data_IF_930464568915
#
_entry.id   IF_930464568915
#
_cell.length_a   1.000
_cell.length_b   1.000
_cell.length_c   1.000
_cell.angle_alpha   90.00
_cell.angle_beta   90.00
_cell.angle_gamma   90.00
#
_symmetry.space_group_name_H-M   'P 1'
#
loop_
_entity.id
_entity.type
_entity.pdbx_description
1 polymer ?
#
# COMPACT_ATOMS: atom_id res chain seq x y z
N UNK A 1 -21.56 -7.07 -7.30
CA UNK A 1 -19.68 -6.79 -6.57
C UNK A 1 -20.20 -5.62 -6.30
N UNK A 2 -20.14 -5.38 -4.92
CA UNK A 2 -19.71 -3.80 -4.37
C UNK A 2 -18.22 -3.13 -4.80
N UNK A 3 -18.28 -2.31 -5.50
CA UNK A 3 -17.57 -1.39 -6.39
C UNK A 3 -16.49 -0.51 -5.10
N UNK A 4 -15.61 -0.94 -4.60
CA UNK A 4 -15.19 -0.59 -3.10
C UNK A 4 -13.65 0.59 -4.26
N UNK A 5 -13.20 1.60 -3.60
CA UNK A 5 -12.86 2.65 -4.29
C UNK A 5 -12.03 2.97 -2.98
N UNK A 6 -10.23 2.78 -3.61
CA UNK A 6 -9.58 3.41 -3.19
C UNK A 6 -9.05 5.16 -3.40
N UNK A 7 -8.85 5.75 -2.12
CA UNK A 7 -8.74 7.08 -1.83
C UNK A 7 -7.74 7.37 -0.44
N UNK A 8 -7.06 8.28 -0.84
CA UNK A 8 -6.48 8.65 0.35
C UNK A 8 -7.15 9.33 1.36
N UNK A 9 -6.84 9.23 3.10
CA UNK A 9 -7.83 9.71 3.66
C UNK A 9 -6.67 11.29 4.40
N UNK A 10 -7.07 12.57 4.20
CA UNK A 10 -6.66 13.74 4.50
C UNK A 10 -6.73 13.88 6.44
N UNK A 11 -7.48 13.13 6.91
CA UNK A 11 -8.39 13.96 8.42
C UNK A 11 -8.83 12.13 9.00
N UNK A 12 -8.45 12.88 10.15
CA UNK A 12 -9.88 12.38 10.83
C UNK A 12 -10.23 13.42 12.04
N UNK A 13 -11.90 13.34 11.96
CA UNK A 13 -12.92 13.56 12.99
C UNK A 13 -13.48 12.76 13.85
N UNK A 14 -13.65 13.24 14.74
CA UNK A 14 -14.38 12.88 16.17
C UNK A 14 -15.58 12.86 16.50
N UNK A 15 -16.91 12.33 16.38
CA UNK A 15 -17.86 12.78 16.23
C UNK A 15 -18.67 12.95 18.02
N UNK A 16 -19.03 13.94 18.49
CA UNK A 16 -19.20 13.55 20.19
C UNK A 16 -20.89 13.50 20.13
N UNK A 17 -21.52 13.97 19.23
CA UNK A 17 -23.10 14.45 19.39
C UNK A 17 -23.77 13.27 19.89
N UNK A 18 -23.51 12.03 20.53
CA UNK A 18 -24.63 11.13 20.67
C UNK A 18 -24.06 10.35 21.79
N UNK A 19 -24.39 11.22 22.90
CA UNK A 19 -24.14 10.92 24.53
C UNK A 19 -23.12 10.00 24.63
N UNK A 20 -22.64 8.62 24.69
CA UNK A 20 -21.89 8.14 25.11
C UNK A 20 -21.29 6.97 23.86
N UNK A 21 -20.91 7.28 22.21
CA UNK A 21 -20.62 6.26 21.01
C UNK A 21 -19.49 7.44 20.48
N UNK A 22 -18.42 7.49 20.79
CA UNK A 22 -16.99 8.63 19.96
C UNK A 22 -17.25 7.63 19.04
N UNK A 23 -17.11 8.04 17.62
CA UNK A 23 -17.74 7.35 16.26
C UNK A 23 -16.42 8.15 15.96
N UNK A 24 -15.67 7.74 14.94
CA UNK A 24 -14.59 8.19 14.36
C UNK A 24 -14.64 8.24 13.08
N UNK A 25 -14.71 9.13 12.20
CA UNK A 25 -14.92 9.64 10.97
C UNK A 25 -13.94 9.79 10.28
N UNK A 26 -13.60 9.50 8.72
CA UNK A 26 -13.09 9.99 8.02
C UNK A 26 -12.72 10.36 7.41
N UNK A 27 -11.76 11.88 6.82
CA UNK A 27 -12.23 12.62 5.72
C UNK A 27 -11.21 11.93 4.95
N UNK A 28 -11.69 12.29 3.44
CA UNK A 28 -11.43 11.17 2.74
C UNK A 28 -11.24 11.98 1.45
N UNK A 29 -10.02 12.43 0.49
CA UNK A 29 -9.95 13.14 -0.38
C UNK A 29 -11.04 12.90 -1.39
N UNK A 30 -11.30 14.41 -2.45
CA UNK A 30 -12.56 13.78 -3.37
C UNK A 30 -13.91 13.17 -3.01
N UNK A 31 -14.10 13.27 -1.47
CA UNK A 31 -15.46 13.21 -0.96
C UNK A 31 -16.02 13.86 -0.23
N UNK A 32 -17.17 14.92 -0.55
CA UNK A 32 -17.73 16.06 0.26
C UNK A 32 -17.78 15.08 1.87
N UNK A 33 -18.33 13.99 1.81
CA UNK A 33 -18.84 13.56 3.35
C UNK A 33 -17.84 12.66 4.27
N UNK A 34 -17.64 13.00 5.17
CA UNK A 34 -17.04 12.05 6.05
C UNK A 34 -17.04 10.34 6.04
N UNK A 35 -16.30 9.52 6.35
CA UNK A 35 -16.44 8.08 5.82
C UNK A 35 -16.60 7.49 7.13
N UNK A 36 -17.66 6.64 7.77
CA UNK A 36 -17.13 5.72 9.17
C UNK A 36 -16.10 4.71 9.00
N UNK A 37 -15.35 4.25 10.18
CA UNK A 37 -14.25 3.49 10.14
C UNK A 37 -15.11 2.40 9.45
N UNK A 38 -16.57 1.74 9.97
CA UNK A 38 -17.21 0.92 9.80
C UNK A 38 -17.78 0.41 8.46
N UNK A 39 -17.44 1.46 7.57
CA UNK A 39 -17.79 1.34 6.03
C UNK A 39 -16.65 1.10 4.98
N UNK A 40 -15.46 0.52 5.73
CA UNK A 40 -14.08 0.38 5.42
C UNK A 40 -13.95 -1.46 4.88
N UNK A 41 -13.21 -1.93 4.20
CA UNK A 41 -13.20 -2.95 3.65
C UNK A 41 -12.12 -3.48 4.54
N UNK A 42 -11.88 -4.51 4.72
CA UNK A 42 -10.64 -5.57 5.36
C UNK A 42 -9.45 -6.71 3.98
N UNK A 43 -10.40 -6.39 2.99
CA UNK A 43 -9.60 -7.33 2.14
C UNK A 43 -9.02 -6.41 0.98
N UNK A 44 -7.37 -7.25 0.48
CA UNK A 44 -6.47 -6.56 0.14
C UNK A 44 -6.90 -5.64 -1.40
N UNK A 45 -5.90 -4.62 -1.27
CA UNK A 45 -6.03 -4.41 -2.93
C UNK A 45 -6.08 -4.73 -3.83
N UNK A 46 -6.63 -4.49 -4.91
CA UNK A 46 -6.89 -5.32 -6.31
C UNK A 46 -6.14 -4.73 -7.56
N UNK A 47 -5.88 -5.12 -8.32
CA UNK A 47 -5.27 -4.18 -9.99
C UNK A 47 -6.18 -3.29 -10.27
N UNK A 48 -7.42 -3.48 -10.47
CA UNK A 48 -8.36 -2.25 -10.74
C UNK A 48 -8.80 -1.38 -9.70
N UNK A 49 -8.68 -1.82 -8.28
CA UNK A 49 -8.56 -0.20 -7.32
C UNK A 49 -7.34 0.40 -7.73
N UNK A 50 -6.07 -0.19 -7.85
CA UNK A 50 -5.07 1.17 -8.37
C UNK A 50 -5.20 1.44 -9.72
N UNK A 51 -5.60 0.99 -10.35
CA UNK A 51 -6.17 1.33 -11.84
C UNK A 51 -6.73 2.29 -11.59
N UNK A 52 -8.18 2.68 -10.93
CA UNK A 52 -9.01 3.59 -10.70
C UNK A 52 -8.22 4.70 -9.96
N UNK A 53 -7.41 4.27 -8.82
CA UNK A 53 -6.80 5.68 -8.46
C UNK A 53 -5.69 6.05 -9.28
N UNK A 54 -5.17 5.60 -10.39
CA UNK A 54 -4.16 6.10 -11.23
C UNK A 54 -5.12 7.32 -12.11
N UNK A 55 -6.30 6.56 -12.44
CA UNK A 55 -7.04 7.35 -13.40
C UNK A 55 -7.40 8.84 -12.60
N UNK A 56 -7.68 8.49 -11.70
CA UNK A 56 -8.21 9.95 -10.64
C UNK A 56 -6.93 10.96 -10.54
N UNK A 57 -5.60 9.91 -9.98
CA UNK A 57 -4.59 11.20 -10.11
C UNK A 57 -4.49 11.90 -11.30
N UNK A 58 -4.46 10.60 -12.30
CA UNK A 58 -4.01 11.77 -14.02
C UNK A 58 -5.35 12.79 -14.14
N UNK A 59 -6.20 12.70 -13.66
CA UNK A 59 -7.71 13.62 -13.72
C UNK A 59 -7.40 14.62 -12.41
N UNK A 60 -6.33 14.55 -11.77
CA UNK A 60 -5.95 15.82 -10.88
C UNK A 60 -6.81 15.77 -9.74
N UNK A 61 -7.78 14.72 -9.47
CA UNK A 61 -8.74 14.44 -8.43
C UNK A 61 -8.40 14.36 -6.72
N UNK A 62 -6.83 13.87 -6.89
CA UNK A 62 -6.10 12.93 -5.99
C UNK A 62 -4.69 13.37 -6.38
N UNK A 63 -4.42 13.48 -5.47
CA UNK A 63 -2.50 14.03 -5.16
C UNK A 63 -1.67 12.97 -5.22
N UNK A 64 -0.94 12.70 -6.42
CA UNK A 64 0.19 11.62 -6.49
C UNK A 64 0.87 11.09 -5.17
N UNK A 65 0.77 10.51 -4.77
CA UNK A 65 1.78 9.91 -3.57
C UNK A 65 3.13 9.71 -4.10
N UNK A 66 4.35 10.43 -3.42
CA UNK A 66 5.54 10.00 -3.29
C UNK A 66 6.27 8.65 -3.09
N UNK A 67 7.35 8.36 -3.36
CA UNK A 67 7.75 6.88 -3.22
C UNK A 67 8.00 7.30 -1.64
N UNK A 68 8.71 8.43 -0.76
CA UNK A 68 9.59 9.15 -0.10
C UNK A 68 8.12 9.07 1.20
N UNK A 69 6.81 9.67 0.76
CA UNK A 69 5.66 9.86 1.79
C UNK A 69 4.98 8.30 2.15
N UNK A 70 5.40 7.50 0.92
CA UNK A 70 4.85 5.97 1.24
C UNK A 70 5.82 5.24 1.83
N UNK A 71 6.98 5.61 1.91
CA UNK A 71 8.54 4.69 3.23
C UNK A 71 7.51 5.24 4.15
N UNK A 72 7.55 6.31 4.32
CA UNK A 72 7.22 6.87 6.16
C UNK A 72 6.62 6.62 6.58
N UNK A 73 5.37 6.13 5.82
CA UNK A 73 4.20 5.74 6.00
C UNK A 73 4.55 3.81 6.64
N UNK A 74 4.91 3.73 5.80
CA UNK A 74 5.50 1.94 5.84
C UNK A 74 6.23 1.48 7.30
N UNK A 75 6.98 2.52 7.18
CA UNK A 75 8.17 2.76 8.22
C UNK A 75 7.27 2.72 9.67
N UNK A 76 6.46 4.02 9.85
CA UNK A 76 5.52 4.09 10.83
C UNK A 76 4.32 3.09 11.28
N UNK A 77 3.87 2.59 10.27
CA UNK A 77 2.60 1.71 10.61
C UNK A 77 3.06 0.00 10.57
N UNK A 78 4.18 -0.14 10.26
CA UNK A 78 4.52 -1.83 9.89
C UNK A 78 4.48 -2.39 11.30
N UNK A 79 4.83 -2.07 12.14
CA UNK A 79 5.24 -2.55 13.74
C UNK A 79 3.54 -3.37 14.03
N UNK A 80 2.75 -2.11 14.17
CA UNK A 80 1.55 -1.94 14.64
C UNK A 80 0.42 -2.51 13.41
N UNK A 81 0.96 -2.73 12.42
CA UNK A 81 -0.15 -3.79 11.28
C UNK A 81 0.14 -5.02 11.88
N UNK A 82 1.58 -5.30 11.68
CA UNK A 82 2.09 -6.91 11.97
C UNK A 82 1.67 -7.19 12.92
N UNK A 83 1.31 -6.40 14.17
CA UNK A 83 1.32 -7.48 15.54
C UNK A 83 -0.39 -7.34 15.27
N UNK A 84 -0.77 -6.46 14.69
CA UNK A 84 -2.30 -6.56 14.50
C UNK A 84 -2.54 -7.97 13.80
N UNK A 85 -2.38 -8.39 12.78
CA UNK A 85 -1.99 -9.02 11.78
C UNK A 85 -1.93 -10.42 12.91
N UNK A 86 -1.02 -10.83 13.81
CA UNK A 86 -0.70 -11.49 14.03
C UNK A 86 -1.46 -12.15 15.11
N UNK A 87 -1.76 -11.38 15.66
CA UNK A 87 -3.24 -10.95 16.74
C UNK A 87 -4.11 -11.95 16.54
N UNK A 88 -4.45 -11.67 15.02
CA UNK A 88 -5.82 -11.62 13.97
C UNK A 88 -5.96 -13.28 13.92
N UNK A 89 -4.29 -13.69 13.28
CA UNK A 89 -4.12 -14.80 12.62
C UNK A 89 -4.33 -15.97 14.02
N UNK A 90 -3.77 -15.56 14.93
CA UNK A 90 -3.58 -16.50 15.86
C UNK A 90 -5.24 -16.67 16.82
N UNK A 91 -5.96 -15.80 16.69
CA UNK A 91 -7.82 -15.79 16.96
C UNK A 91 -8.27 -16.78 15.87
N UNK A 92 -7.93 -16.83 14.41
CA UNK A 92 -8.55 -17.51 13.12
C UNK A 92 -7.74 -19.03 13.77
N UNK A 93 -6.57 -19.00 13.79
CA UNK A 93 -5.80 -20.34 13.84
C UNK A 93 -6.58 -21.09 15.03
N UNK A 94 -7.22 -20.48 15.98
CA UNK A 94 -7.78 -20.77 17.42
C UNK A 94 -9.23 -21.50 17.07
N UNK A 95 -9.98 -20.77 16.53
CA UNK A 95 -11.37 -21.17 16.13
C UNK A 95 -11.27 -22.26 14.99
N UNK A 96 -10.13 -22.28 13.84
CA UNK A 96 -9.75 -23.62 13.09
C UNK A 96 -9.48 -24.69 14.07
N UNK A 97 -8.72 -24.55 15.13
CA UNK A 97 -8.45 -25.51 15.62
C UNK A 97 -9.69 -26.55 16.47
N UNK A 98 -10.14 -25.66 16.79
CA UNK A 98 -11.74 -25.95 17.66
C UNK A 98 -12.08 -26.99 16.78
N UNK A 99 -12.52 -26.41 15.86
CA UNK A 99 -13.40 -26.62 14.60
C UNK A 99 -12.37 -28.56 14.26
N UNK A 100 -11.71 -28.23 14.12
CA UNK A 100 -10.71 -29.45 13.21
C UNK A 100 -10.92 -30.73 14.60
N UNK A 101 -10.44 -30.23 15.61
CA UNK A 101 -11.19 -31.29 16.50
C UNK A 101 -12.08 -31.53 17.06
N UNK A 102 -13.19 -30.71 16.85
CA UNK A 102 -14.61 -31.16 16.67
C UNK A 102 -14.92 -32.40 15.73
N UNK A 103 -14.43 -32.27 14.46
CA UNK A 103 -14.84 -32.81 13.32
C UNK A 103 -13.83 -34.01 12.89
N UNK A 104 -12.72 -34.37 13.96
CA UNK A 104 -11.86 -35.03 13.89
C UNK A 104 -10.51 -35.34 12.76
N UNK A 105 -10.33 -33.75 12.02
CA UNK A 105 -9.77 -33.51 11.02
C UNK A 105 -8.50 -33.47 11.49
N UNK A 106 -7.57 -34.91 11.24
CA UNK A 106 -5.99 -34.58 11.73
C UNK A 106 -5.21 -34.11 11.30
N UNK A 107 -5.51 -33.90 9.84
CA UNK A 107 -4.28 -33.23 9.03
C UNK A 107 -4.36 -32.00 8.88
N UNK A 108 -5.85 -31.39 8.99
CA UNK A 108 -5.66 -29.84 9.21
C UNK A 108 -5.65 -29.09 10.34
N UNK A 109 -5.86 -30.00 11.57
CA UNK A 109 -5.39 -29.94 12.80
C UNK A 109 -4.02 -29.87 13.30
N UNK A 110 -3.09 -30.70 12.21
CA UNK A 110 -1.54 -30.39 12.45
C UNK A 110 -1.09 -29.05 11.77
N UNK A 111 -1.68 -29.24 10.58
CA UNK A 111 -1.14 -27.63 9.78
C UNK A 111 -1.65 -26.44 10.69
N UNK A 112 -2.71 -26.11 11.18
CA UNK A 112 -3.14 -25.29 11.90
C UNK A 112 -2.34 -24.40 13.22
N UNK A 113 -1.94 -26.03 13.93
CA UNK A 113 -1.20 -25.95 15.01
C UNK A 113 0.42 -25.47 14.75
N UNK A 114 0.67 -26.36 13.56
CA UNK A 114 1.99 -26.16 13.74
C UNK A 114 2.40 -24.87 12.59
N UNK A 115 1.03 -24.23 12.50
CA UNK A 115 1.25 -22.10 11.86
C UNK A 115 1.08 -21.53 13.14
N UNK A 116 0.40 -21.70 13.95
CA UNK A 116 0.20 -21.23 15.17
C UNK A 116 1.56 -20.77 16.00
N UNK A 117 1.74 -21.87 15.82
CA UNK A 117 2.96 -22.53 16.97
C UNK A 117 4.35 -21.44 16.47
N UNK A 118 4.68 -21.52 15.01
CA UNK A 118 5.42 -20.58 14.71
C UNK A 118 4.75 -19.13 14.52
N UNK A 119 3.88 -18.91 14.48
CA UNK A 119 3.52 -16.99 14.84
C UNK A 119 3.73 -16.97 16.17
N UNK A 120 3.43 -18.29 16.97
CA UNK A 120 4.11 -17.57 18.64
C UNK A 120 5.19 -17.89 18.80
N UNK A 121 6.03 -17.73 18.34
CA UNK A 121 7.65 -18.11 18.67
C UNK A 121 8.33 -16.32 18.42
N UNK A 122 8.76 -16.38 19.06
CA UNK A 122 9.56 -14.67 19.05
C UNK A 122 10.25 -14.55 18.05
N UNK A 123 11.17 -15.78 17.54
CA UNK A 123 12.04 -15.21 16.46
C UNK A 123 11.24 -15.06 15.30
N UNK A 124 10.41 -16.13 14.92
CA UNK A 124 8.92 -15.63 13.95
C UNK A 124 8.59 -14.26 13.83
N UNK A 125 7.92 -13.97 15.42
CA UNK A 125 7.56 -12.31 15.53
C UNK A 125 8.88 -11.73 15.44
N UNK A 126 9.68 -11.60 15.77
CA UNK A 126 10.79 -10.74 15.56
C UNK A 126 11.37 -10.39 14.25
N UNK A 127 11.30 -11.66 13.08
CA UNK A 127 11.43 -11.45 11.94
C UNK A 127 10.49 -10.93 11.29
N UNK A 128 9.38 -10.97 11.39
CA UNK A 128 8.20 -10.41 10.61
C UNK A 128 8.41 -8.75 11.01
N UNK A 129 8.65 -8.40 12.00
CA UNK A 129 8.49 -7.00 12.40
C UNK A 129 9.91 -6.27 12.42
N UNK A 130 11.13 -6.96 11.77
CA UNK A 130 12.53 -6.45 10.95
C UNK A 130 12.40 -6.11 9.85
N UNK A 131 11.40 -7.43 9.17
CA UNK A 131 11.33 -7.32 7.36
C UNK A 131 10.28 -6.14 7.15
N UNK A 132 10.76 -5.00 6.93
CA UNK A 132 9.90 -4.24 5.85
C UNK A 132 9.78 -4.33 5.19
N UNK A 133 8.19 -3.91 4.61
CA UNK A 133 7.62 -3.91 2.60
C UNK A 133 8.54 -2.69 2.30
N UNK A 134 9.19 -3.03 0.99
CA UNK A 134 9.85 -1.99 0.19
C UNK A 134 8.76 -1.69 -0.68
N UNK A 135 8.90 -0.26 -0.88
CA UNK A 135 8.33 0.45 -1.70
C UNK A 135 9.07 0.84 -2.98
N UNK A 136 8.80 0.31 -3.73
CA UNK A 136 8.85 0.42 -5.20
C UNK A 136 8.18 1.50 -6.20
N UNK A 137 9.00 2.58 -7.15
CA UNK A 137 8.87 3.44 -7.98
C UNK A 137 7.44 2.93 -9.06
N UNK A 138 6.97 2.97 -9.59
CA UNK A 138 6.29 2.69 -10.72
C UNK A 138 6.68 2.85 -12.17
N UNK A 139 7.39 1.79 -12.66
CA UNK A 139 7.91 2.21 -14.14
C UNK A 139 6.93 1.97 -14.85
N UNK A 140 6.68 3.33 -15.76
CA UNK A 140 6.27 3.63 -16.45
C UNK A 140 7.01 3.08 -18.05
N UNK A 141 6.36 2.73 -18.46
CA UNK A 141 6.65 1.70 -20.41
C UNK A 141 6.28 3.08 -20.87
N UNK A 142 7.34 3.55 -21.32
CA UNK A 142 7.17 4.82 -22.42
C UNK A 142 6.84 4.25 -23.64
N UNK A 143 5.98 3.42 -23.91
CA UNK A 143 5.76 2.81 -25.32
C UNK A 143 6.67 4.37 -26.40
N UNK A 144 7.21 4.20 -27.52
CA UNK A 144 8.21 4.96 -27.57
C UNK A 144 7.59 5.19 -28.90
N UNK A 145 5.96 4.77 -29.41
CA UNK A 145 5.25 5.30 -30.72
C UNK A 145 4.77 6.53 -30.10
N UNK A 146 4.33 7.21 -29.18
CA UNK A 146 3.78 8.96 -29.04
C UNK A 146 5.04 9.87 -29.09
N UNK A 147 5.93 9.78 -29.84
CA UNK A 147 6.83 10.90 -30.93
C UNK A 147 7.06 10.70 -32.65
N UNK A 148 5.84 11.61 -32.57
CA UNK A 148 6.30 11.77 -33.84
C UNK A 148 7.30 13.16 -34.30
N UNK A 149 8.35 13.19 -35.24
CA UNK A 149 9.19 14.09 -35.26
C UNK A 149 8.63 14.77 -36.48
N UNK A 150 8.14 15.93 -35.49
CA UNK A 150 8.12 16.60 -36.80
C UNK A 150 9.26 17.45 -37.38
N UNK A 151 9.70 17.03 -38.77
CA UNK A 151 10.66 17.52 -39.89
C UNK A 151 10.77 18.90 -40.27
N UNK A 152 11.81 19.42 -39.84
CA UNK A 152 12.67 20.57 -40.65
C UNK A 152 13.73 20.74 -40.86
N UNK A 153 14.73 20.40 -41.52
CA UNK A 153 15.91 20.75 -41.59
C UNK A 153 16.52 22.30 -41.97
N UNK A 154 17.28 22.60 -42.04
CA UNK A 154 18.57 23.52 -42.19
C UNK A 154 18.34 25.09 -41.35
N UNK A 155 19.80 25.07 -40.69
CA UNK A 155 21.20 25.98 -41.06
C UNK A 155 21.96 25.54 -40.07
N UNK A 156 23.38 25.41 -41.52
CA UNK A 156 24.56 25.07 -40.56
C UNK A 156 25.04 26.15 -40.70
N UNK A 157 25.75 25.91 -39.06
CA UNK A 157 27.31 27.36 -39.08
C UNK A 157 28.26 26.38 -38.12
N UNK A 158 29.06 26.00 -38.65
CA UNK A 158 29.83 25.10 -38.24
C UNK A 158 31.04 27.02 -37.71
N UNK A 159 31.69 27.16 -36.71
CA UNK A 159 33.30 26.91 -36.26
C UNK A 159 33.13 27.27 -35.19
N UNK A 160 33.99 26.92 -34.30
CA UNK A 160 35.22 27.11 -33.63
C UNK A 160 35.70 25.60 -32.78
N UNK A 161 36.91 25.49 -32.71
CA UNK A 161 37.53 24.29 -31.88
C UNK A 161 38.26 25.29 -30.74
N UNK A 162 38.31 24.63 -30.33
CA UNK A 162 39.47 24.62 -28.54
C UNK A 162 39.57 24.07 -27.81
N UNK A 163 40.47 23.17 -28.30
CA UNK A 163 41.05 22.24 -27.20
C UNK A 163 42.22 22.50 -26.64
N UNK A 164 41.88 22.64 -24.73
CA UNK A 164 43.23 22.27 -24.23
C UNK A 164 42.75 21.90 -22.97
N UNK A 165 43.65 20.50 -22.36
CA UNK A 165 44.21 20.05 -21.36
C UNK A 165 43.50 20.27 -20.11
N UNK A 166 43.33 19.14 -18.91
CA UNK A 166 44.85 18.41 -18.82
C UNK A 166 44.35 17.62 -17.54
N UNK A 167 44.96 16.32 -17.17
CA UNK A 167 44.96 14.89 -16.44
C UNK A 167 45.50 15.13 -15.42
N UNK A 168 44.91 14.43 -14.17
CA UNK A 168 46.12 14.21 -12.77
C UNK A 168 45.97 14.87 -11.77
N UNK A 169 45.48 14.64 -10.43
CA UNK A 169 46.48 13.26 -9.88
C UNK A 169 44.82 12.46 -9.00
#
# INVERSE_FOLDING_TARGET
>A
KHQYQLLPVTGVKKDFTNGNNKKILLQVSSLPNDVPISSLSNDDLSEEDCENLRQKVENGLVEKPTVADLEEKVKSLHEDITKHWIARELSILRHRIDLANEKGRRAELYEFRKRRDLLQSEEEQARMLSEVPNVVADVIDINPEDGEPDANPRKVITVEESKQNKVTL
#
